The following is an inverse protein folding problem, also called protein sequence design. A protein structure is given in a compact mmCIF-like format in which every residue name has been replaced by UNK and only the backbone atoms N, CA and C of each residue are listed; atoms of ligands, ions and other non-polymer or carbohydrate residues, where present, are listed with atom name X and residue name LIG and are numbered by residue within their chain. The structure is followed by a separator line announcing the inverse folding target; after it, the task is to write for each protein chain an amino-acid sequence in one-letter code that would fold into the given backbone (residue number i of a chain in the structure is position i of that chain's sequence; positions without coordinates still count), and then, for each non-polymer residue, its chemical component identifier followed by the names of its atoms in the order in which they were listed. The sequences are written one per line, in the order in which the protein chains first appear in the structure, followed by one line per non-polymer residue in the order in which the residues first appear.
data_IF_512454181054
#
_entry.id   IF_512454181054
#
_cell.length_a   1.000
_cell.length_b   1.000
_cell.length_c   1.000
_cell.angle_alpha   90.00
_cell.angle_beta   90.00
_cell.angle_gamma   90.00
#
_symmetry.space_group_name_H-M   'P 1'
#
loop_
_entity.id
_entity.type
_entity.pdbx_description
1 polymer ?
#
# COMPACT_ATOMS: atom_id res chain seq x y z
N UNK A 1 15.00 3.57 -13.76
CA UNK A 1 15.41 4.92 -12.55
C UNK A 1 13.57 5.56 -12.96
N UNK A 2 13.20 6.17 -14.02
CA UNK A 2 12.24 6.43 -14.31
C UNK A 2 11.01 5.80 -13.47
N UNK A 3 10.65 4.50 -13.15
CA UNK A 3 9.77 4.07 -11.86
C UNK A 3 9.98 4.09 -10.60
N UNK A 4 11.37 4.70 -10.04
CA UNK A 4 11.36 4.76 -8.95
C UNK A 4 10.91 6.64 -8.74
N UNK A 5 10.78 7.07 -9.31
CA UNK A 5 10.90 8.49 -9.59
C UNK A 5 9.10 8.93 -9.57
N UNK A 6 9.07 7.84 -10.82
CA UNK A 6 7.03 7.85 -10.85
C UNK A 6 6.45 7.22 -9.26
N UNK A 7 7.20 5.82 -8.87
CA UNK A 7 6.31 5.48 -7.84
C UNK A 7 6.64 6.52 -6.44
N UNK A 8 7.62 7.02 -6.42
CA UNK A 8 7.95 8.44 -5.52
C UNK A 8 6.83 9.73 -5.46
N UNK A 9 6.32 9.80 -6.84
CA UNK A 9 5.03 11.00 -7.00
C UNK A 9 4.47 10.55 -6.82
N UNK A 10 3.54 9.07 -6.78
CA UNK A 10 2.51 8.25 -6.34
C UNK A 10 2.43 8.26 -4.54
N UNK A 11 3.71 7.89 -3.82
CA UNK A 11 4.00 7.75 -2.99
C UNK A 11 3.32 9.48 -2.25
N UNK A 12 3.97 10.71 -2.87
CA UNK A 12 3.98 11.61 -2.32
C UNK A 12 2.55 12.25 -2.28
N UNK A 13 1.67 11.98 -3.54
CA UNK A 13 0.20 12.09 -3.44
C UNK A 13 -0.84 11.40 -2.81
N UNK A 14 -0.71 10.55 -2.35
CA UNK A 14 -1.19 9.14 -1.32
C UNK A 14 -0.65 10.12 0.03
N UNK A 15 0.04 10.57 0.25
CA UNK A 15 0.63 10.77 1.62
C UNK A 15 -0.29 12.46 1.67
N UNK A 16 0.00 13.61 0.67
CA UNK A 16 -0.78 14.75 1.08
C UNK A 16 -2.49 13.97 0.66
N UNK A 17 -3.16 13.34 -0.17
CA UNK A 17 -4.31 12.91 0.67
C UNK A 17 -5.00 12.75 1.88
N UNK A 18 -3.60 11.86 2.42
CA UNK A 18 -4.23 11.52 3.23
C UNK A 18 -4.12 12.56 4.61
N UNK A 19 -3.30 13.28 4.52
CA UNK A 19 -3.21 14.56 5.37
C UNK A 19 -4.29 15.40 5.11
N UNK A 20 -4.86 15.43 3.67
CA UNK A 20 -6.15 16.47 3.29
C UNK A 20 -7.28 15.84 3.65
N UNK A 21 -7.43 14.62 4.33
CA UNK A 21 -8.45 13.77 4.35
C UNK A 21 -9.62 12.99 3.34
N UNK A 22 -8.78 13.04 2.14
CA UNK A 22 -10.00 12.05 1.25
C UNK A 22 -8.74 10.87 0.80
N UNK A 23 -7.66 10.72 1.13
CA UNK A 23 -6.51 9.42 0.61
C UNK A 23 -7.09 8.33 2.06
N UNK A 24 -6.57 7.51 1.49
CA UNK A 24 -6.84 6.29 2.02
C UNK A 24 -5.66 5.70 2.85
N UNK A 25 -5.15 5.01 3.84
CA UNK A 25 -4.22 4.77 4.22
C UNK A 25 -3.65 3.29 3.84
N UNK A 26 -4.59 2.46 3.21
CA UNK A 26 -3.72 1.15 1.91
C UNK A 26 -3.27 1.96 1.09
N UNK A 27 -3.90 3.14 -0.05
CA UNK A 27 -3.35 3.74 -0.75
C UNK A 27 -1.42 4.67 -0.73
N UNK A 28 -1.86 4.71 0.86
CA UNK A 28 -0.04 5.11 1.09
C UNK A 28 0.83 4.00 0.71
N UNK A 29 -0.12 3.16 1.66
CA UNK A 29 1.13 1.53 1.90
C UNK A 29 1.42 0.77 0.72
N UNK A 30 0.26 0.47 -0.24
CA UNK A 30 0.76 -0.01 -1.51
C UNK A 30 1.88 1.20 -1.94
N UNK A 31 1.56 2.18 -2.20
CA UNK A 31 2.39 3.02 -3.14
C UNK A 31 3.93 3.06 -2.18
N UNK A 32 4.32 2.93 -1.44
CA UNK A 32 5.60 2.82 -0.41
C UNK A 32 6.10 1.70 -0.57
N UNK A 33 4.83 0.41 -0.30
CA UNK A 33 5.82 -0.57 -1.14
C UNK A 33 6.21 -1.13 -2.50
N UNK A 34 5.65 -0.30 -3.41
CA UNK A 34 6.23 0.27 -5.06
C UNK A 34 7.45 0.71 -4.86
N UNK A 35 7.94 2.20 -3.99
CA UNK A 35 8.51 2.71 -3.93
C UNK A 35 10.40 1.68 -3.61
N UNK A 36 10.02 1.04 -2.44
CA UNK A 36 10.37 -0.28 -1.97
C UNK A 36 10.66 -1.02 -3.38
N UNK A 37 10.02 -1.49 -3.77
CA UNK A 37 10.35 -2.57 -4.54
C UNK A 37 11.09 -2.18 -6.03
N UNK A 38 10.73 -0.78 -6.24
CA UNK A 38 11.13 -0.44 -7.55
C UNK A 38 12.79 0.21 -7.10
N UNK A 39 13.36 0.62 -5.99
CA UNK A 39 14.77 1.07 -5.28
C UNK A 39 15.19 -0.51 -5.79
N UNK A 40 14.66 -1.77 -5.10
CA UNK A 40 15.08 -3.06 -5.00
C UNK A 40 16.03 -2.94 -6.27
N UNK A 41 14.87 -3.30 -7.04
CA UNK A 41 14.97 -3.52 -8.51
C UNK A 41 16.14 -3.06 -9.38
N UNK A 42 15.92 -1.12 -8.87
CA UNK A 42 17.35 -0.39 -9.57
C UNK A 42 18.82 -0.60 -8.95
N UNK A 43 18.26 -0.97 -7.45
CA UNK A 43 19.75 -1.31 -6.91
C UNK A 43 20.63 -2.89 -7.49
N UNK A 44 19.83 -3.69 -7.69
CA UNK A 44 20.09 -5.25 -8.16
C UNK A 44 20.68 -4.69 -9.46
N UNK A 45 19.75 -4.24 -10.37
CA UNK A 45 20.19 -3.85 -12.31
C UNK A 45 21.08 -2.68 -11.93
N UNK A 46 21.73 -1.82 -11.17
CA UNK A 46 22.97 -1.17 -10.41
C UNK A 46 23.86 -2.13 -10.64
N UNK A 47 23.43 -3.08 -9.69
CA UNK A 47 24.97 -4.12 -9.37
C UNK A 47 25.34 -4.97 -10.28
N UNK A 48 24.98 -5.06 -11.36
CA UNK A 48 25.08 -6.14 -12.25
C UNK A 48 26.17 -5.00 -13.41
N UNK A 49 26.10 -3.99 -13.43
CA UNK A 49 26.49 -3.17 -14.27
C UNK A 49 27.45 -2.06 -13.56
N UNK A 50 27.80 -2.07 -12.37
CA UNK A 50 28.59 -1.19 -12.02
C UNK A 50 29.66 -2.01 -10.78
N UNK A 51 30.91 -1.70 -10.56
CA UNK A 51 32.03 -2.58 -9.89
C UNK A 51 31.57 -1.94 -8.49
N UNK A 52 31.41 -3.60 -7.66
CA UNK A 52 30.66 -3.50 -6.46
C UNK A 52 31.57 -3.08 -5.02
N UNK A 53 32.76 -3.08 -5.74
CA UNK A 53 33.77 -2.28 -5.11
C UNK A 53 34.37 -0.52 -5.09
N UNK A 54 33.29 -0.57 -5.94
CA UNK A 54 33.32 1.51 -5.85
C UNK A 54 32.64 2.23 -5.20
N UNK A 55 33.11 3.13 -4.64
CA UNK A 55 32.78 4.19 -3.63
C UNK A 55 31.10 4.61 -3.67
N UNK A 56 31.42 5.01 -5.04
CA UNK A 56 29.97 4.74 -5.66
C UNK A 56 28.59 3.64 -5.37
N UNK A 57 28.97 2.66 -5.56
CA UNK A 57 27.82 1.53 -5.24
C UNK A 57 27.65 1.55 -3.83
N UNK A 58 28.89 1.44 -2.91
CA UNK A 58 28.74 2.06 -1.84
C UNK A 58 27.88 2.75 -1.12
N UNK A 59 28.00 3.98 -1.43
CA UNK A 59 26.75 4.98 -1.60
C UNK A 59 25.22 4.53 -1.49
N UNK A 60 25.76 4.16 -2.86
CA UNK A 60 23.88 3.62 -3.64
C UNK A 60 23.79 2.52 -2.82
N UNK A 61 24.06 1.63 -2.60
CA UNK A 61 23.38 0.56 -1.68
C UNK A 61 22.91 1.26 -0.13
N UNK A 62 23.45 1.83 0.56
CA UNK A 62 23.26 2.47 1.94
C UNK A 62 22.14 3.53 1.85
N UNK A 63 21.81 4.60 0.52
CA UNK A 63 20.61 4.99 0.42
C UNK A 63 19.61 4.40 0.06
N UNK A 64 20.04 3.13 -0.55
CA UNK A 64 18.54 2.59 -0.92
C UNK A 64 18.29 1.61 0.28
N UNK A 65 19.10 1.03 0.93
CA UNK A 65 18.67 0.06 2.22
C UNK A 65 18.34 1.81 2.95
N UNK A 66 18.28 2.82 3.40
CA UNK A 66 17.65 3.60 3.96
C UNK A 66 16.36 4.33 3.29
N UNK A 67 16.41 3.88 1.97
CA UNK A 67 14.65 4.08 1.75
C UNK A 67 13.64 3.09 2.05
N UNK A 68 14.37 2.04 1.93
CA UNK A 68 13.83 0.82 2.37
C UNK A 68 13.24 0.70 3.86
N UNK A 69 14.46 1.15 4.92
CA UNK A 69 13.96 1.11 6.12
C UNK A 69 12.64 2.37 6.36
N UNK A 70 12.96 3.38 5.70
CA UNK A 70 12.45 4.45 5.86
C UNK A 70 10.41 3.95 5.34
N UNK A 71 10.29 3.70 4.03
CA UNK A 71 9.22 2.81 3.56
C UNK A 71 8.65 2.13 4.73
N UNK A 72 9.54 1.00 4.82
CA UNK A 72 9.04 -0.15 6.18
C UNK A 72 8.80 0.49 7.63
N UNK A 73 9.40 1.77 7.81
CA UNK A 73 8.82 2.03 8.92
C UNK A 73 7.34 3.05 9.04
N UNK A 74 7.13 3.45 7.14
CA UNK A 74 5.51 4.16 7.06
C UNK A 74 5.02 3.29 6.75
N UNK A 75 4.87 1.75 6.58
CA UNK A 75 3.80 1.03 6.49
C UNK A 75 3.45 0.60 7.65
N UNK A 76 4.29 -0.10 8.82
CA UNK A 76 4.18 -0.52 10.07
C UNK A 76 3.71 1.00 10.48
N UNK A 77 3.55 2.07 10.30
CA UNK A 77 3.31 3.29 11.48
C UNK A 77 1.72 3.22 10.38
N UNK A 78 1.63 3.14 9.33
CA UNK A 78 -0.14 3.22 8.48
C UNK A 78 -0.83 2.05 9.24
N UNK A 79 -0.51 1.19 9.17
CA UNK A 79 -0.81 -0.13 9.54
C UNK A 79 -1.58 -0.35 11.01
N UNK A 80 -0.67 0.61 11.69
CA UNK A 80 -1.03 0.57 13.55
C UNK A 80 -2.13 1.47 13.37
N UNK A 81 -1.88 2.51 12.45
CA UNK A 81 -2.95 3.69 12.74
C UNK A 81 -5.05 3.23 12.15
N UNK A 82 -4.23 1.82 10.60
CA UNK A 82 -5.52 1.54 10.44
C UNK A 82 -6.09 0.74 11.62
N UNK A 83 -5.36 -0.55 12.70
CA UNK A 83 -5.37 -1.24 13.45
C UNK A 83 -6.29 -0.48 14.73
N UNK A 84 -5.70 0.69 15.17
CA UNK A 84 -6.18 1.03 16.01
C UNK A 84 -7.70 2.05 15.57
N UNK A 85 -8.11 2.63 14.09
CA UNK A 85 -9.25 2.72 14.31
C UNK A 85 -10.34 1.97 13.59
N UNK A 86 -9.81 0.12 13.39
CA UNK A 86 -10.95 -0.81 13.46
C UNK A 86 -10.86 -1.03 14.39
N UNK A 87 -10.45 -1.11 15.72
CA UNK A 87 -10.77 -1.30 17.46
C UNK A 87 -11.76 -0.56 17.92
N UNK A 88 -11.78 0.89 17.89
CA UNK A 88 -12.40 1.46 18.09
C UNK A 88 -13.84 1.60 17.77
N UNK A 89 -13.93 0.60 15.83
CA UNK A 89 -15.11 0.77 15.25
C UNK A 89 -15.94 -0.51 15.80
N UNK A 90 -15.35 -1.70 16.48
CA UNK A 90 -15.93 -2.57 17.13
C UNK A 90 -16.46 -2.48 18.76
N UNK A 91 -15.74 -1.61 19.48
CA UNK A 91 -16.36 -1.14 20.82
C UNK A 91 -17.87 -0.17 20.39
N UNK A 92 -17.58 0.62 19.40
CA UNK A 92 -18.96 0.57 19.34
C UNK A 92 -20.46 0.22 18.92
N UNK A 93 -20.61 -0.84 18.41
CA UNK A 93 -21.16 -1.75 18.10
C UNK A 93 -22.15 -3.00 19.42
N UNK A 94 -20.54 -2.79 20.57
CA UNK A 94 -21.34 -3.24 21.47
C UNK A 94 -22.46 -2.90 22.47
N UNK A 95 -23.01 -2.08 22.01
CA UNK A 95 -23.89 -1.14 22.82
C UNK A 95 -24.92 -1.12 22.31
N UNK A 96 -25.72 -2.02 21.54
CA UNK A 96 -27.21 -2.09 21.94
C UNK A 96 -27.57 -3.18 21.61
N UNK A 97 -28.44 -4.08 22.32
CA UNK A 97 -29.57 -5.36 22.33
C UNK A 97 -30.44 -5.14 21.17
N UNK A 98 -29.57 -5.84 19.98
CA UNK A 98 -30.29 -6.26 18.94
C UNK A 98 -30.47 -8.01 19.08
N UNK A 99 -31.57 -8.67 18.57
CA UNK A 99 -31.47 -9.80 18.96
C UNK A 99 -31.35 -10.42 17.70
N UNK A 100 -29.94 -11.38 18.54
CA UNK A 100 -29.10 -12.00 17.77
C UNK A 100 -28.93 -12.81 16.49
N UNK A 101 -30.56 -12.73 15.87
CA UNK A 101 -30.84 -13.23 14.38
C UNK A 101 -30.45 -12.35 13.19
N UNK A 102 -31.04 -10.79 13.83
CA UNK A 102 -30.79 -9.45 13.65
C UNK A 102 -29.19 -9.21 12.65
N UNK A 103 -28.60 -9.33 13.79
CA UNK A 103 -27.42 -8.49 14.17
C UNK A 103 -26.38 -9.91 13.34
N UNK A 104 -27.15 -11.24 12.90
CA UNK A 104 -26.26 -12.51 12.43
C UNK A 104 -26.63 -12.06 10.92
N UNK A 105 -27.77 -11.35 10.41
CA UNK A 105 -28.12 -11.10 8.99
C UNK A 105 -27.62 -9.38 8.64
N UNK A 106 -27.46 -8.62 9.34
CA UNK A 106 -26.53 -7.40 9.16
C UNK A 106 -25.56 -7.31 8.80
N UNK A 107 -24.61 -8.61 9.65
CA UNK A 107 -23.41 -8.92 9.39
C UNK A 107 -22.98 -9.48 8.09
N UNK A 108 -23.94 -10.85 7.87
CA UNK A 108 -23.83 -11.49 6.50
C UNK A 108 -24.40 -10.51 5.60
N UNK A 109 -24.69 -9.55 5.34
CA UNK A 109 -25.32 -8.63 4.36
C UNK A 109 -24.02 -7.78 3.90
N UNK A 110 -23.40 -6.72 5.46
CA UNK A 110 -22.16 -6.53 5.29
C UNK A 110 -21.05 -7.43 4.72
N UNK A 111 -20.69 -8.64 4.82
CA UNK A 111 -20.09 -9.64 4.50
C UNK A 111 -20.09 -9.75 2.64
N UNK A 112 -21.43 -9.49 2.58
CA UNK A 112 -21.88 -9.73 0.72
C UNK A 112 -21.39 -8.53 0.39
N UNK A 113 -21.70 -7.54 0.37
CA UNK A 113 -21.18 -6.16 0.42
C UNK A 113 -20.24 -6.30 -0.24
N UNK A 114 -19.18 -6.57 0.81
CA UNK A 114 -17.78 -6.13 0.85
C UNK A 114 -17.41 -7.34 0.07
N UNK A 115 -17.41 -8.30 0.07
CA UNK A 115 -17.04 -9.26 -1.46
C UNK A 115 -17.17 -8.89 -2.92
N UNK A 116 -18.72 -8.20 -2.74
CA UNK A 116 -19.05 -7.96 -4.15
C UNK A 116 -17.82 -6.67 -4.49
N UNK A 117 -17.73 -5.64 -3.53
CA UNK A 117 -16.70 -4.60 -4.00
C UNK A 117 -15.55 -5.26 -4.27
N UNK A 118 -14.82 -6.05 -3.26
CA UNK A 118 -13.93 -6.91 -3.54
C UNK A 118 -13.60 -7.31 -4.77
N UNK A 119 -14.32 -8.44 -5.39
CA UNK A 119 -13.96 -8.69 -6.94
C UNK A 119 -14.76 -7.76 -8.27
N UNK A 120 -14.92 -6.41 -7.95
CA UNK A 120 -15.44 -5.06 -8.73
C UNK A 120 -13.92 -4.48 -8.67
N UNK A 121 -12.99 -4.60 -7.51
CA UNK A 121 -11.60 -4.24 -7.15
C UNK A 121 -10.84 -4.56 -7.96
N UNK A 122 -11.05 -6.31 -7.44
CA UNK A 122 -10.10 -7.36 -8.67
C UNK A 122 -10.16 -7.33 -10.21
N UNK A 123 -11.38 -7.26 -10.64
CA UNK A 123 -11.84 -7.26 -12.04
C UNK A 123 -11.44 -5.89 -12.86
N UNK A 124 -11.13 -4.46 -12.02
CA UNK A 124 -10.61 -3.43 -12.59
C UNK A 124 -9.05 -3.42 -12.73
N UNK A 125 -8.27 -4.16 -11.38
CA UNK A 125 -7.17 -4.08 -11.67
C UNK A 125 -6.80 -4.89 -11.99
N UNK A 126 -7.05 -6.07 -12.56
CA UNK A 126 -6.99 -7.41 -13.57
C UNK A 126 -7.12 -6.55 -15.48
N UNK A 127 -8.38 -5.88 -15.52
CA UNK A 127 -8.50 -4.89 -16.43
C UNK A 127 -7.37 -3.98 -16.57
N UNK A 128 -6.71 -3.21 -15.74
CA UNK A 128 -5.44 -2.48 -15.67
C UNK A 128 -4.44 -3.03 -16.59
N UNK A 129 -3.87 -4.38 -15.38
CA UNK A 129 -2.58 -5.06 -16.36
C UNK A 129 -2.95 -5.93 -17.41
N UNK A 130 -3.75 -6.07 -17.91
CA UNK A 130 -4.32 -6.30 -19.14
C UNK A 130 -3.94 -5.05 -20.20
N UNK A 131 -4.23 -4.08 -20.03
CA UNK A 131 -4.12 -3.27 -21.14
C UNK A 131 -2.74 -2.56 -20.74
N UNK A 132 -2.00 -2.77 -19.89
CA UNK A 132 -0.87 -2.35 -19.82
C UNK A 132 0.26 -3.52 -20.64
N UNK A 133 -0.16 -4.91 -20.95
CA UNK A 133 0.49 -6.02 -21.13
C UNK A 133 0.35 -5.57 -22.80
N UNK A 134 -1.28 -5.16 -23.64
CA UNK A 134 -1.11 -4.70 -24.62
C UNK A 134 -1.10 -3.80 -24.74
N UNK A 135 -0.07 -2.77 -24.41
CA UNK A 135 -0.07 -1.79 -24.75
C UNK A 135 1.95 -1.02 -24.80
N UNK A 136 2.11 -2.57 -24.56
CA UNK A 136 4.00 -2.87 -24.30
C UNK A 136 4.19 -4.19 -25.00
#
# INVERSE_FOLDING_TARGET
ARYVASACHVLCDAANGLVQGYGTEEKLISSAKQVSSNTAALLVACKVKADFMSQSMARLQTAGNAVKRATDALVRSAQRAVEMQQEDKYFEVSMRVVPGSAQEIKCKEVILTKERELDEARNRLKAIRLYIHICF
#
